data_IF_222550243984
#
_entry.id   IF_222550243984
#
_cell.length_a   1.000
_cell.length_b   1.000
_cell.length_c   1.000
_cell.angle_alpha   90.00
_cell.angle_beta   90.00
_cell.angle_gamma   90.00
#
_symmetry.space_group_name_H-M   'P 1'
#
loop_
_entity.id
_entity.type
_entity.pdbx_description
1 polymer ?
#
# COMPACT_ATOMS: atom_id res chain seq x y z
N UNK A 1 23.85 52.24 -22.42
CA UNK A 1 22.77 51.68 -23.81
C UNK A 1 22.78 50.20 -24.36
N UNK A 2 23.84 49.57 -24.89
CA UNK A 2 24.03 48.37 -25.91
C UNK A 2 24.01 47.50 -24.55
N UNK A 3 24.69 47.69 -22.92
CA UNK A 3 24.32 46.67 -22.41
C UNK A 3 23.54 46.65 -21.68
N UNK A 4 22.74 47.40 -21.26
CA UNK A 4 21.36 47.54 -20.65
C UNK A 4 20.22 46.85 -21.27
N UNK A 5 20.22 47.23 -23.05
CA UNK A 5 19.57 46.03 -24.06
C UNK A 5 19.63 44.58 -23.77
N UNK A 6 20.87 44.34 -23.85
CA UNK A 6 21.53 42.93 -23.79
C UNK A 6 20.82 42.49 -22.55
N UNK A 7 21.28 43.32 -21.17
CA UNK A 7 20.62 42.91 -19.69
C UNK A 7 19.19 42.41 -19.91
N UNK A 8 18.59 43.55 -20.35
CA UNK A 8 16.91 43.20 -20.52
C UNK A 8 16.43 42.46 -21.46
N UNK A 9 17.29 41.88 -22.29
CA UNK A 9 16.67 40.44 -23.32
C UNK A 9 16.92 39.47 -22.97
N UNK A 10 18.33 39.08 -22.24
CA UNK A 10 18.60 37.94 -20.87
C UNK A 10 17.85 37.69 -20.82
N UNK A 11 16.72 38.64 -19.31
CA UNK A 11 16.05 38.68 -18.11
C UNK A 11 14.45 38.07 -18.95
N UNK A 12 14.22 38.73 -20.16
CA UNK A 12 13.15 38.01 -20.91
C UNK A 12 13.25 36.47 -21.48
N UNK A 13 14.40 36.50 -21.80
CA UNK A 13 14.39 34.95 -22.09
C UNK A 13 14.56 34.22 -20.90
N UNK A 14 15.17 34.12 -20.15
CA UNK A 14 15.07 33.65 -18.77
C UNK A 14 13.60 33.66 -18.17
N UNK A 15 13.11 34.41 -18.26
CA UNK A 15 11.81 34.56 -17.57
C UNK A 15 10.87 33.80 -18.13
N UNK A 16 10.83 33.95 -19.35
CA UNK A 16 9.93 32.75 -20.54
C UNK A 16 10.47 31.25 -20.53
N UNK A 17 11.88 30.90 -20.44
CA UNK A 17 12.01 29.74 -20.22
C UNK A 17 11.69 28.88 -18.74
N UNK A 18 11.79 29.52 -18.23
CA UNK A 18 11.15 29.32 -16.43
C UNK A 18 9.62 29.45 -16.38
N UNK A 19 9.14 30.33 -17.59
CA UNK A 19 7.25 30.32 -17.27
C UNK A 19 6.85 29.08 -18.21
N UNK A 20 7.83 28.53 -19.10
CA UNK A 20 7.90 27.28 -20.00
C UNK A 20 7.89 26.12 -19.35
N UNK A 21 9.27 26.06 -18.26
CA UNK A 21 9.29 25.40 -17.67
C UNK A 21 8.17 25.02 -16.61
N UNK A 22 7.27 25.84 -15.79
CA UNK A 22 6.53 25.59 -14.59
C UNK A 22 5.32 25.56 -15.39
N UNK A 23 4.49 25.73 -16.24
CA UNK A 23 3.86 25.24 -17.10
C UNK A 23 3.91 23.73 -17.39
N UNK A 24 5.24 23.40 -18.32
CA UNK A 24 4.87 22.11 -18.75
C UNK A 24 5.38 21.36 -17.41
N UNK A 25 5.75 22.14 -16.34
CA UNK A 25 5.80 20.69 -15.35
C UNK A 25 4.17 20.58 -14.52
N UNK A 26 3.26 21.76 -14.68
CA UNK A 26 1.47 21.30 -14.14
C UNK A 26 1.60 20.26 -14.96
N UNK A 27 1.09 20.75 -16.70
CA UNK A 27 0.93 19.80 -17.44
C UNK A 27 1.20 18.68 -17.41
N UNK A 28 2.32 18.16 -16.79
CA UNK A 28 3.25 16.67 -16.63
C UNK A 28 2.25 16.08 -15.71
N UNK A 29 2.19 16.59 -15.00
CA UNK A 29 1.81 16.29 -13.49
C UNK A 29 0.46 16.13 -13.65
N UNK A 30 -1.24 16.59 -14.53
CA UNK A 30 -2.34 16.47 -14.67
C UNK A 30 -2.66 14.76 -14.82
N UNK A 31 -3.72 14.14 -14.71
CA UNK A 31 -4.03 13.22 -14.77
C UNK A 31 -3.90 12.55 -16.24
N UNK A 32 -3.83 12.79 -17.02
CA UNK A 32 -4.27 12.53 -18.43
C UNK A 32 -3.06 12.76 -19.29
N UNK A 33 -2.34 13.36 -18.86
CA UNK A 33 -0.47 13.60 -19.62
C UNK A 33 0.20 12.17 -20.04
N UNK A 34 -0.28 10.88 -19.37
CA UNK A 34 0.89 9.55 -19.23
C UNK A 34 2.09 9.87 -20.42
N UNK A 35 1.06 9.79 -21.76
CA UNK A 35 2.09 9.82 -23.27
C UNK A 35 2.68 11.01 -23.45
N UNK A 36 2.34 12.31 -22.50
CA UNK A 36 2.88 13.82 -23.12
C UNK A 36 4.53 13.90 -22.58
N UNK A 37 5.75 13.69 -23.78
CA UNK A 37 6.77 14.21 -23.43
C UNK A 37 6.72 15.74 -23.25
N UNK A 38 6.62 16.44 -22.35
CA UNK A 38 6.76 17.89 -22.16
C UNK A 38 8.00 18.82 -21.79
N UNK A 39 9.17 17.75 -22.44
CA UNK A 39 10.35 18.19 -22.32
C UNK A 39 10.94 18.61 -23.96
N UNK A 40 9.60 18.49 -24.62
CA UNK A 40 10.05 19.19 -26.16
C UNK A 40 10.15 20.52 -26.04
N UNK A 41 9.32 20.70 -24.62
CA UNK A 41 8.51 22.31 -25.25
C UNK A 41 9.91 22.92 -24.06
N UNK A 42 10.86 22.67 -23.39
CA UNK A 42 11.78 22.95 -22.61
C UNK A 42 13.08 23.10 -22.60
N UNK A 43 12.91 22.55 -24.28
CA UNK A 43 14.69 22.25 -24.47
C UNK A 43 15.50 21.29 -23.86
N UNK A 44 14.75 20.53 -23.43
CA UNK A 44 15.07 18.72 -22.51
C UNK A 44 15.51 18.81 -21.46
N UNK A 45 14.89 20.05 -21.08
CA UNK A 45 15.35 20.15 -19.44
C UNK A 45 14.66 19.32 -18.99
N UNK A 46 14.89 18.56 -17.70
CA UNK A 46 14.03 17.43 -17.12
C UNK A 46 13.11 18.51 -16.23
N UNK A 47 12.52 17.12 -16.34
CA UNK A 47 10.88 18.17 -15.75
C UNK A 47 10.53 17.26 -14.27
N UNK A 48 10.26 17.81 -12.96
CA UNK A 48 9.84 17.36 -11.71
C UNK A 48 8.64 16.68 -12.20
N UNK A 49 8.50 15.42 -11.56
CA UNK A 49 7.38 14.53 -11.74
C UNK A 49 6.61 14.40 -10.00
N UNK A 50 5.79 14.64 -10.02
CA UNK A 50 5.24 14.86 -8.64
C UNK A 50 3.58 13.93 -8.78
N UNK A 51 3.39 13.28 -9.86
CA UNK A 51 1.98 12.41 -9.90
C UNK A 51 2.11 11.65 -8.99
N UNK A 52 0.92 11.28 -7.91
CA UNK A 52 0.70 10.56 -6.95
C UNK A 52 0.44 9.65 -8.03
N UNK A 53 1.24 8.42 -7.63
CA UNK A 53 0.95 6.97 -8.60
C UNK A 53 -0.12 6.31 -8.66
N UNK A 54 -1.25 7.11 -8.37
CA UNK A 54 -3.08 6.03 -8.98
C UNK A 54 -3.58 6.82 -9.64
N UNK A 55 -4.54 6.21 -10.78
CA UNK A 55 -5.67 6.94 -10.82
C UNK A 55 -6.84 7.00 -10.21
N UNK A 56 -6.87 6.56 -9.30
CA UNK A 56 -8.00 5.86 -8.17
C UNK A 56 -7.19 5.70 -7.00
N UNK A 57 -6.25 6.40 -6.29
CA UNK A 57 -5.50 6.06 -4.65
C UNK A 57 -7.14 5.66 -3.91
N UNK A 58 -6.58 4.51 -2.97
CA UNK A 58 -6.98 4.34 -1.89
C UNK A 58 -8.74 3.89 -1.91
N UNK A 59 -8.81 3.44 -3.22
CA UNK A 59 -10.56 2.61 -3.51
C UNK A 59 -11.36 1.92 -2.58
N UNK A 60 -9.64 0.98 -1.58
CA UNK A 60 -10.33 -0.41 -0.49
C UNK A 60 -9.21 -0.34 0.18
N UNK A 61 -9.41 -0.90 1.29
CA UNK A 61 -8.52 -1.13 2.44
C UNK A 61 -8.37 -2.94 2.27
N UNK A 62 -7.34 -3.28 2.62
CA UNK A 62 -7.46 -4.87 2.96
C UNK A 62 -7.48 -5.06 4.54
N UNK A 63 -8.08 -5.87 4.77
CA UNK A 63 -7.90 -6.22 5.94
C UNK A 63 -7.84 -7.70 6.26
N UNK A 64 -6.62 -8.05 7.68
CA UNK A 64 -6.51 -9.30 7.77
C UNK A 64 -7.30 -9.87 9.29
N UNK A 65 -8.40 -10.79 8.54
CA UNK A 65 -9.36 -11.38 9.54
C UNK A 65 -8.61 -12.25 9.89
N UNK A 66 -8.58 -12.87 11.48
CA UNK A 66 -8.66 -14.47 12.26
C UNK A 66 -9.53 -15.00 12.97
N UNK A 67 -9.64 -15.54 13.12
CA UNK A 67 -10.57 -16.98 14.09
C UNK A 67 -9.47 -18.09 14.40
N UNK A 68 -10.07 -18.60 15.61
CA UNK A 68 -9.32 -19.78 16.46
C UNK A 68 -9.88 -20.78 16.27
N UNK A 69 -9.59 -22.14 16.63
CA UNK A 69 -10.33 -23.00 17.18
C UNK A 69 -9.95 -23.18 18.53
N UNK A 70 -11.49 -22.90 19.41
CA UNK A 70 -11.43 -23.30 20.91
C UNK A 70 -11.99 -24.41 21.21
N UNK A 71 -12.30 -24.94 22.75
CA UNK A 71 -12.75 -26.63 22.54
C UNK A 71 -14.19 -26.63 22.51
N UNK A 72 -14.77 -25.23 22.03
CA UNK A 72 -15.99 -24.98 22.28
C UNK A 72 -16.75 -24.50 20.56
N UNK A 73 -15.28 -24.51 19.47
CA UNK A 73 -15.42 -24.72 18.12
C UNK A 73 -14.76 -23.58 17.77
N UNK A 74 -15.04 -22.68 16.52
CA UNK A 74 -14.67 -21.74 15.93
C UNK A 74 -15.23 -20.44 16.59
N UNK A 75 -14.04 -19.90 16.72
CA UNK A 75 -14.19 -18.19 17.03
C UNK A 75 -15.12 -17.38 16.04
N UNK A 76 -15.28 -16.31 16.59
CA UNK A 76 -16.05 -15.58 15.80
C UNK A 76 -14.47 -14.80 14.90
N UNK A 77 -15.05 -13.98 13.61
CA UNK A 77 -13.67 -13.19 12.99
C UNK A 77 -13.56 -12.02 13.58
N UNK A 78 -11.85 -11.66 13.89
CA UNK A 78 -11.22 -10.53 14.80
C UNK A 78 -10.61 -9.89 13.92
N UNK A 79 -11.17 -8.57 13.81
CA UNK A 79 -9.64 -7.69 12.62
C UNK A 79 -7.89 -8.14 13.65
N UNK A 80 -7.16 -8.41 12.65
CA UNK A 80 -6.03 -8.09 13.42
C UNK A 80 -5.06 -7.09 12.83
N UNK A 81 -5.89 -6.26 11.68
CA UNK A 81 -5.10 -5.36 10.72
C UNK A 81 -4.54 -4.39 11.47
N UNK A 82 -3.24 -4.13 11.20
CA UNK A 82 -2.23 -2.87 12.65
C UNK A 82 -3.05 -1.75 12.01
N UNK A 83 -3.37 -1.05 13.45
CA UNK A 83 -3.61 0.49 13.51
C UNK A 83 -2.14 1.25 13.64
N UNK A 84 -1.94 1.84 12.36
CA UNK A 84 -0.77 2.78 12.63
C UNK A 84 -1.22 4.35 13.21
N UNK A 85 -0.76 4.60 14.24
CA UNK A 85 -0.81 5.74 15.28
C UNK A 85 0.09 6.79 14.03
N UNK A 86 -0.87 7.96 13.77
CA UNK A 86 -0.66 8.81 13.46
C UNK A 86 0.00 10.58 14.15
N UNK A 87 1.07 10.92 14.06
CA UNK A 87 1.33 11.94 14.58
C UNK A 87 2.73 13.22 13.67
N UNK A 88 2.48 14.04 14.40
CA UNK A 88 3.17 14.79 13.61
C UNK A 88 4.97 14.92 13.53
N UNK A 89 5.42 14.26 14.00
CA UNK A 89 6.65 13.65 14.29
C UNK A 89 6.85 12.33 13.59
N UNK A 90 6.20 11.96 12.92
CA UNK A 90 6.32 10.57 11.97
C UNK A 90 6.21 11.23 11.04
N UNK A 91 5.83 12.36 10.33
CA UNK A 91 5.91 12.96 9.35
C UNK A 91 7.36 13.41 8.95
N UNK A 92 8.25 13.60 9.55
CA UNK A 92 9.69 13.72 9.60
C UNK A 92 10.62 12.22 9.44
N UNK A 93 9.95 11.17 10.57
CA UNK A 93 9.88 10.12 10.92
C UNK A 93 9.33 8.98 11.24
N UNK A 94 9.16 8.04 10.47
CA UNK A 94 8.49 6.61 10.97
C UNK A 94 8.87 5.45 10.80
N UNK A 95 9.96 4.90 11.78
CA UNK A 95 10.39 3.43 11.65
C UNK A 95 8.96 2.46 11.89
N UNK A 96 8.37 3.01 13.33
CA UNK A 96 7.20 2.02 13.17
C UNK A 96 6.54 1.63 11.93
N UNK A 97 6.77 2.22 10.65
CA UNK A 97 5.46 2.11 9.64
C UNK A 97 5.94 1.01 8.97
N UNK A 98 7.15 0.29 9.14
CA UNK A 98 7.49 -0.83 8.62
C UNK A 98 6.88 -2.25 8.67
N UNK A 99 6.97 -2.56 9.72
CA UNK A 99 6.05 -4.00 9.97
C UNK A 99 4.53 -3.95 9.15
N UNK A 100 4.01 -2.78 9.56
CA UNK A 100 2.30 -2.59 9.22
C UNK A 100 2.62 -2.40 7.36
N UNK A 101 3.50 -1.83 7.10
CA UNK A 101 3.56 -1.90 5.43
C UNK A 101 4.26 -2.83 4.83
N UNK A 102 4.54 -3.83 5.20
CA UNK A 102 5.47 -4.99 5.12
C UNK A 102 4.10 -6.15 4.91
N UNK A 103 3.13 -6.07 6.36
CA UNK A 103 1.99 -6.95 5.97
C UNK A 103 1.23 -6.73 5.02
N UNK A 104 0.93 -5.05 4.58
CA UNK A 104 -0.06 -4.28 3.94
C UNK A 104 0.55 -4.73 2.24
N UNK A 105 1.72 -5.38 1.90
CA UNK A 105 2.72 -5.20 0.75
C UNK A 105 2.41 -6.70 0.46
N UNK A 106 2.11 -7.45 1.72
CA UNK A 106 2.23 -9.23 1.54
C UNK A 106 0.89 -9.41 1.16
N UNK A 107 -0.49 -8.77 1.54
CA UNK A 107 -1.75 -8.92 1.42
C UNK A 107 -1.87 -8.22 0.10
N UNK A 108 -1.66 -7.09 -0.51
CA UNK A 108 -1.70 -6.70 -1.39
C UNK A 108 -1.41 -7.55 -2.72
N UNK A 109 -0.21 -8.01 -2.64
CA UNK A 109 0.46 -9.15 -3.36
C UNK A 109 -0.48 -10.49 -3.67
N UNK A 110 -1.03 -11.25 -2.31
CA UNK A 110 -1.98 -12.22 -2.48
C UNK A 110 -3.60 -11.59 -3.02
N UNK A 111 -3.84 -10.33 -3.01
CA UNK A 111 -5.12 -9.96 -3.82
C UNK A 111 -4.83 -9.98 -5.47
N UNK A 112 -3.45 -9.38 -5.62
CA UNK A 112 -3.18 -9.47 -7.16
C UNK A 112 -3.13 -10.58 -7.74
N UNK A 113 -2.34 -12.08 -6.83
CA UNK A 113 -2.61 -13.62 -7.41
C UNK A 113 -4.05 -13.56 -7.25
N UNK A 114 -4.65 -13.36 -6.44
CA UNK A 114 -6.45 -14.10 -6.61
C UNK A 114 -7.05 -13.31 -7.60
N UNK A 115 -6.80 -11.85 -7.95
CA UNK A 115 -7.18 -11.01 -9.42
C UNK A 115 -6.80 -12.50 -10.51
N UNK A 116 -5.13 -12.27 -10.71
CA UNK A 116 -4.98 -13.18 -11.71
C UNK A 116 -4.91 -14.34 -11.86
N UNK A 117 -6.39 -15.19 -10.53
CA UNK A 117 -6.86 -16.76 -10.86
C UNK A 117 -5.49 -17.56 -10.87
N UNK A 118 -4.41 -16.61 -9.62
CA UNK A 118 -3.21 -17.84 -9.28
C UNK A 118 -3.79 -19.29 -8.38
N UNK A 119 -3.28 -20.42 -9.36
CA UNK A 119 -3.67 -21.59 -8.31
C UNK A 119 -3.09 -21.20 -6.65
N UNK A 120 -4.14 -21.96 -6.01
CA UNK A 120 -4.29 -21.45 -4.80
C UNK A 120 -2.82 -22.60 -4.20
N UNK A 121 -1.77 -23.65 -4.59
CA UNK A 121 -0.85 -24.30 -4.24
C UNK A 121 0.31 -22.91 -4.24
N UNK A 122 0.33 -22.49 -5.15
CA UNK A 122 1.00 -21.55 -5.73
C UNK A 122 1.36 -20.21 -4.77
N UNK A 123 -0.51 -20.25 -4.22
CA UNK A 123 -0.55 -19.09 -3.56
C UNK A 123 0.32 -19.45 -2.01
N UNK A 124 -0.25 -20.85 -1.71
CA UNK A 124 0.44 -20.77 -0.29
C UNK A 124 1.74 -21.06 0.17
N UNK A 125 2.42 -21.38 -1.24
CA UNK A 125 4.17 -21.25 -1.46
C UNK A 125 4.70 -20.39 -0.99
N UNK A 126 4.42 -18.90 -1.42
CA UNK A 126 4.50 -17.88 -1.74
C UNK A 126 5.21 -16.90 -0.76
N UNK A 127 6.53 -16.17 -0.23
CA UNK A 127 6.58 -14.99 0.40
C UNK A 127 5.66 -14.39 1.37
N UNK A 128 4.47 -13.89 0.16
CA UNK A 128 3.54 -12.85 1.06
C UNK A 128 2.57 -13.40 1.76
N UNK A 129 2.23 -15.39 1.62
CA UNK A 129 1.41 -15.61 2.04
C UNK A 129 2.20 -16.15 3.57
N UNK A 130 3.33 -16.39 3.68
CA UNK A 130 4.28 -16.73 5.01
C UNK A 130 4.20 -15.51 6.15
N UNK A 131 4.28 -13.90 5.15
CA UNK A 131 4.26 -12.98 6.05
C UNK A 131 3.01 -12.90 6.69
N UNK A 132 2.11 -13.41 5.93
CA UNK A 132 0.72 -12.97 6.26
C UNK A 132 0.25 -14.24 7.43
N UNK A 133 0.52 -15.15 7.07
CA UNK A 133 0.51 -16.35 8.27
C UNK A 133 1.09 -16.06 9.51
N UNK A 134 2.40 -15.75 9.58
CA UNK A 134 3.26 -14.81 10.48
C UNK A 134 2.15 -14.08 11.52
N UNK A 135 2.27 -13.15 10.54
CA UNK A 135 1.43 -12.09 11.40
C UNK A 135 0.23 -12.75 11.99
N UNK A 136 -0.86 -13.87 11.23
CA UNK A 136 -2.02 -14.18 11.68
C UNK A 136 -1.45 -14.89 13.05
N UNK A 137 -0.67 -15.53 13.08
CA UNK A 137 0.31 -16.31 14.60
C UNK A 137 0.54 -15.58 15.44
N UNK A 138 1.12 -14.12 15.48
CA UNK A 138 1.11 -13.37 16.01
C UNK A 138 0.33 -13.10 16.90
N UNK A 139 -1.37 -12.54 16.55
CA UNK A 139 -2.35 -12.55 16.80
C UNK A 139 -3.08 -12.91 17.54
N UNK A 140 -2.88 -14.54 17.28
CA UNK A 140 -3.74 -15.94 17.87
C UNK A 140 -3.21 -15.86 19.51
N UNK A 141 -4.21 -16.54 20.39
CA UNK A 141 -4.32 -16.67 21.96
C UNK A 141 -3.52 -18.09 21.95
N UNK A 142 -2.68 -18.12 23.30
CA UNK A 142 -2.06 -19.52 23.66
C UNK A 142 -2.42 -20.43 23.60
N UNK A 143 -3.71 -20.63 23.68
CA UNK A 143 -4.75 -21.56 23.56
C UNK A 143 -5.65 -21.92 22.65
N UNK A 144 -4.95 -21.26 21.72
CA UNK A 144 -5.97 -21.91 20.10
C UNK A 144 -5.35 -23.08 19.65
N UNK A 145 -6.15 -23.80 19.22
CA UNK A 145 -5.81 -25.48 18.22
C UNK A 145 -5.54 -25.40 16.84
N UNK A 146 -6.21 -24.08 16.51
CA UNK A 146 -5.56 -24.44 15.03
C UNK A 146 -6.41 -22.69 14.59
N UNK A 147 -6.03 -21.95 13.72
CA UNK A 147 -5.70 -20.59 13.16
C UNK A 147 -6.62 -20.81 11.74
N UNK A 148 -7.12 -19.77 11.22
CA UNK A 148 -7.82 -19.66 9.96
C UNK A 148 -7.94 -18.18 9.83
N UNK A 149 -7.33 -17.07 8.64
CA UNK A 149 -7.20 -15.80 8.47
C UNK A 149 -8.06 -15.71 7.26
N UNK A 150 -8.26 -14.69 6.74
CA UNK A 150 -8.79 -14.12 5.75
C UNK A 150 -8.93 -12.93 5.59
N UNK A 151 -8.52 -12.90 4.30
CA UNK A 151 -7.84 -11.83 3.62
C UNK A 151 -9.27 -11.13 3.20
N UNK A 152 -9.61 -10.03 3.48
CA UNK A 152 -11.06 -8.98 3.03
C UNK A 152 -10.48 -7.95 2.39
N UNK A 153 -11.41 -7.34 0.91
CA UNK A 153 -11.29 -5.81 0.64
C UNK A 153 -12.77 -5.13 1.22
N UNK A 154 -12.42 -4.12 1.66
CA UNK A 154 -13.09 -3.00 2.18
C UNK A 154 -13.32 -2.05 1.14
N UNK A 155 -14.29 -1.78 0.82
CA UNK A 155 -14.67 -0.20 -0.34
C UNK A 155 -15.76 0.40 0.56
N UNK A 156 -14.82 1.83 0.87
CA UNK A 156 -15.91 2.47 1.89
C UNK A 156 -16.82 3.31 0.60
N UNK A 157 -16.31 3.44 -0.31
CA UNK A 157 -17.45 4.32 -1.33
C UNK A 157 -18.32 3.56 -1.63
N UNK A 158 -18.43 2.04 -1.95
CA UNK A 158 -19.48 0.87 -2.33
C UNK A 158 -20.51 0.79 -1.93
N UNK A 159 -21.68 0.37 -2.59
CA UNK A 159 -22.83 0.33 -2.30
C UNK A 159 -22.61 -0.90 -1.01
N UNK A 160 -23.51 -0.83 0.07
CA UNK A 160 -23.10 -1.81 1.29
C UNK A 160 -23.82 -2.97 0.79
N UNK A 161 -23.87 -3.94 0.18
CA UNK A 161 -23.93 -5.07 -0.68
C UNK A 161 -22.45 -5.29 -1.45
N UNK A 162 -22.08 -4.26 -1.95
CA UNK A 162 -20.57 -4.64 -2.43
C UNK A 162 -19.42 -4.06 -1.31
N UNK A 163 -19.40 -3.39 -0.55
CA UNK A 163 -18.61 -3.24 0.20
C UNK A 163 -17.52 -3.99 0.36
N UNK A 164 -17.51 -5.44 0.89
CA UNK A 164 -17.25 -6.79 1.48
C UNK A 164 -16.80 -7.37 0.31
N UNK A 165 -15.67 -7.89 -0.36
CA UNK A 165 -14.85 -8.83 -0.92
C UNK A 165 -13.80 -9.53 -0.71
N UNK A 166 -14.33 -10.59 -0.43
CA UNK A 166 -13.06 -12.17 0.16
C UNK A 166 -12.36 -12.04 -0.81
N UNK A 167 -10.63 -11.76 -0.22
CA UNK A 167 -9.81 -12.68 -1.24
C UNK A 167 -8.90 -13.45 -1.45
N UNK A 168 -9.36 -13.95 0.07
CA UNK A 168 -8.37 -15.78 0.48
C UNK A 168 -9.09 -16.01 1.76
N UNK A 169 -9.85 -17.50 1.97
CA UNK A 169 -9.44 -17.65 3.54
C UNK A 169 -8.16 -18.73 3.36
N UNK A 170 -7.68 -18.85 4.19
CA UNK A 170 -6.73 -20.11 4.70
C UNK A 170 -7.40 -21.50 4.81
N UNK A 171 -6.57 -22.63 4.73
CA UNK A 171 -7.02 -23.54 5.15
C UNK A 171 -6.69 -23.51 6.64
N UNK A 172 -7.48 -24.61 7.65
CA UNK A 172 -7.28 -24.75 9.20
C UNK A 172 -5.81 -24.75 9.08
N UNK A 173 -5.04 -24.39 10.17
CA UNK A 173 -3.54 -24.03 10.16
C UNK A 173 -3.52 -24.15 12.07
N UNK A 174 -3.01 -25.81 11.92
CA UNK A 174 -2.61 -26.94 12.96
C UNK A 174 -1.60 -25.98 13.94
N UNK A 175 -1.88 -25.25 14.86
CA UNK A 175 -0.87 -24.75 16.27
C UNK A 175 -0.04 -25.72 16.87
N UNK A 176 0.82 -26.22 16.86
CA UNK A 176 1.09 -27.11 17.71
C UNK A 176 1.40 -26.44 19.68
N UNK A 177 1.04 -27.47 20.33
CA UNK A 177 1.26 -27.02 21.59
C UNK A 177 2.65 -26.03 22.23
N UNK A 178 2.80 -25.76 21.07
CA UNK A 178 4.37 -25.11 21.37
C UNK A 178 4.35 -23.65 22.18
N UNK A 179 4.07 -23.59 23.85
CA UNK A 179 4.39 -22.28 24.51
C UNK A 179 4.89 -21.43 23.62
N UNK A 180 4.95 -20.25 23.28
CA UNK A 180 5.81 -18.94 23.32
C UNK A 180 6.78 -18.55 23.88
N UNK A 181 7.99 -18.60 24.17
CA UNK A 181 8.66 -17.98 24.69
C UNK A 181 8.36 -16.79 25.36
N UNK A 182 8.40 -16.74 26.13
CA UNK A 182 8.15 -14.93 26.86
C UNK A 182 8.84 -14.39 26.45
N UNK A 183 9.04 -13.05 25.34
CA UNK A 183 9.99 -12.32 25.28
C UNK A 183 10.21 -11.66 24.05
N UNK A 184 9.18 -10.84 23.63
CA UNK A 184 9.01 -10.35 22.11
C UNK A 184 8.06 -9.25 22.14
N UNK A 185 8.16 -8.20 23.50
CA UNK A 185 7.51 -7.31 23.83
C UNK A 185 8.58 -6.00 23.24
N UNK A 186 8.80 -5.24 22.04
CA UNK A 186 9.67 -3.60 21.98
C UNK A 186 8.75 -3.61 20.69
#
# INVERSE_FOLDING_TARGET
MLTDRIKGGAATVAVGALAAHLVATVLQNTPDSYNQDMRTFTGGWPIPGWRFFAPNPGVQNVHLLVRETTDEGPTPWRDVTPVVPHGWTQVLYNPRSRGPKALFDAMQQLSIMSANQADFSWVTQSLPYDLVLAASRAAVADNARALQFLLMNVFPSAPADQRMKPILTSEWIPLGTGRRPAGAAA
#
